data_IF_452949227840
#
_entry.id   IF_452949227840
#
_cell.length_a   1.000
_cell.length_b   1.000
_cell.length_c   1.000
_cell.angle_alpha   90.00
_cell.angle_beta   90.00
_cell.angle_gamma   90.00
#
_symmetry.space_group_name_H-M   'P 1'
#
loop_
_entity.id
_entity.type
_entity.pdbx_description
1 polymer ?
#
# COMPACT_ATOMS: atom_id res chain seq x y z
N UNK A 1 -1.65 2.18 -15.64
CA UNK A 1 -0.90 1.62 -16.80
C UNK A 1 -0.49 2.24 -17.79
N UNK A 2 0.72 3.14 -18.17
CA UNK A 2 1.06 4.29 -18.87
C UNK A 2 1.58 3.12 -20.18
N UNK A 3 2.28 4.15 -20.97
CA UNK A 3 3.13 3.21 -22.20
C UNK A 3 3.86 2.64 -22.48
N UNK A 4 3.18 1.59 -22.00
CA UNK A 4 4.06 0.06 -21.77
C UNK A 4 3.65 -0.70 -23.14
N UNK A 5 5.38 -0.82 -24.35
CA UNK A 5 4.31 -2.10 -25.38
C UNK A 5 3.44 -3.06 -25.32
N UNK A 6 2.68 -3.08 -25.97
CA UNK A 6 1.59 -4.37 -25.75
C UNK A 6 0.61 -4.22 -24.89
N UNK A 7 0.84 -2.94 -24.30
CA UNK A 7 -0.23 -2.66 -22.86
C UNK A 7 -1.50 -1.86 -23.51
N UNK A 8 -2.93 -1.87 -23.38
CA UNK A 8 -3.40 -1.14 -24.14
C UNK A 8 -4.72 -0.37 -23.09
N UNK A 9 -4.80 0.61 -22.28
CA UNK A 9 -5.95 1.47 -21.20
C UNK A 9 -6.82 1.74 -22.44
N UNK A 10 -8.26 1.44 -22.46
CA UNK A 10 -9.68 2.10 -22.92
C UNK A 10 -10.03 2.72 -22.03
N UNK A 11 -10.37 4.30 -22.15
CA UNK A 11 -11.08 4.65 -21.51
C UNK A 11 -12.34 5.20 -22.26
N UNK A 12 -13.54 4.96 -21.62
CA UNK A 12 -15.06 5.49 -22.30
C UNK A 12 -15.49 6.86 -22.18
N UNK A 13 -15.26 7.88 -22.85
CA UNK A 13 -15.71 9.14 -22.00
C UNK A 13 -17.39 9.36 -22.07
N UNK A 14 -18.29 8.77 -22.20
CA UNK A 14 -19.71 9.03 -21.86
C UNK A 14 -20.06 7.64 -21.76
N UNK A 15 -21.73 7.42 -20.84
CA UNK A 15 -22.73 8.09 -20.51
C UNK A 15 -23.23 7.19 -19.14
N UNK A 16 -24.10 8.04 -18.46
CA UNK A 16 -24.89 8.02 -17.65
C UNK A 16 -25.19 6.38 -16.69
N UNK A 17 -24.97 6.70 -15.34
CA UNK A 17 -25.35 5.40 -14.56
C UNK A 17 -25.34 3.78 -15.14
N UNK A 18 -24.00 3.44 -14.74
CA UNK A 18 -23.83 2.07 -14.73
C UNK A 18 -24.66 1.02 -14.42
N UNK A 19 -24.77 0.12 -15.36
CA UNK A 19 -25.24 -1.17 -15.43
C UNK A 19 -23.80 -2.04 -15.86
N UNK A 20 -23.92 -2.45 -14.23
CA UNK A 20 -22.58 -3.47 -14.33
C UNK A 20 -22.52 -3.99 -15.43
N UNK A 21 -23.90 -5.31 -16.34
CA UNK A 21 -23.38 -6.50 -16.82
C UNK A 21 -23.06 -5.55 -18.47
N UNK A 22 -23.29 -4.38 -19.07
CA UNK A 22 -23.27 -4.48 -20.23
C UNK A 22 -21.45 -4.35 -20.47
N UNK A 23 -20.88 -3.75 -18.98
CA UNK A 23 -19.43 -3.41 -18.97
C UNK A 23 -18.74 -5.25 -19.10
N UNK A 24 -19.28 -5.84 -18.12
CA UNK A 24 -18.77 -7.11 -18.28
C UNK A 24 -18.86 -8.22 -19.68
N UNK A 25 -20.32 -7.26 -20.59
CA UNK A 25 -20.20 -8.46 -21.94
C UNK A 25 -18.82 -7.93 -22.89
N UNK A 26 -17.85 -6.09 -22.64
CA UNK A 26 -16.83 -5.99 -23.44
C UNK A 26 -15.48 -6.74 -22.73
N UNK A 27 -15.29 -7.03 -21.72
CA UNK A 27 -14.57 -7.58 -21.15
C UNK A 27 -14.20 -8.87 -21.73
N UNK A 28 -15.48 -9.88 -21.31
CA UNK A 28 -15.73 -11.32 -21.87
C UNK A 28 -15.40 -11.04 -23.22
N UNK A 29 -15.59 -10.12 -24.37
CA UNK A 29 -15.60 -9.91 -25.89
C UNK A 29 -13.83 -10.22 -26.03
N UNK A 30 -13.37 -9.45 -25.05
CA UNK A 30 -12.04 -8.97 -25.17
C UNK A 30 -11.40 -10.12 -24.64
N UNK A 31 -11.55 -11.13 -23.59
CA UNK A 31 -11.01 -12.28 -23.16
C UNK A 31 -11.23 -13.46 -24.29
N UNK A 32 -12.10 -13.34 -24.79
CA UNK A 32 -12.40 -14.48 -26.54
C UNK A 32 -11.18 -13.90 -27.36
N UNK A 33 -10.72 -12.73 -27.70
CA UNK A 33 -9.41 -12.46 -28.62
C UNK A 33 -8.33 -12.98 -28.34
N UNK A 34 -8.34 -14.43 -29.53
CA UNK A 34 -7.01 -14.50 -29.48
C UNK A 34 -5.30 -14.56 -29.20
N UNK A 35 -5.43 -12.65 -29.34
CA UNK A 35 -4.12 -11.72 -29.28
C UNK A 35 -4.26 -11.19 -27.96
N UNK A 36 -5.30 -11.70 -27.04
CA UNK A 36 -5.70 -10.91 -25.82
C UNK A 36 -5.05 -11.78 -24.87
N UNK A 37 -3.92 -11.50 -24.17
CA UNK A 37 -3.66 -12.92 -23.14
C UNK A 37 -4.53 -12.33 -21.63
N UNK A 38 -4.76 -11.03 -20.89
CA UNK A 38 -5.37 -11.23 -20.09
C UNK A 38 -6.14 -9.32 -20.17
N UNK A 39 -7.17 -9.31 -19.68
CA UNK A 39 -8.12 -8.31 -19.62
C UNK A 39 -8.42 -7.99 -18.26
N UNK A 40 -8.51 -7.00 -17.22
CA UNK A 40 -9.38 -6.77 -16.23
C UNK A 40 -10.33 -6.07 -16.10
N UNK A 41 -11.30 -5.93 -16.13
CA UNK A 41 -12.15 -4.39 -15.60
C UNK A 41 -12.20 -3.81 -14.38
N UNK A 42 -10.78 -2.33 -14.29
CA UNK A 42 -10.87 -1.47 -13.11
C UNK A 42 -12.00 -1.39 -12.23
N UNK A 43 -12.16 -1.66 -11.08
CA UNK A 43 -13.51 -1.12 -10.15
C UNK A 43 -12.80 -0.01 -9.45
N UNK A 44 -13.43 1.04 -9.10
CA UNK A 44 -13.28 1.74 -8.15
C UNK A 44 -13.85 1.01 -6.81
N UNK A 45 -12.45 0.54 -5.78
CA UNK A 45 -12.71 0.55 -4.37
C UNK A 45 -12.91 1.93 -3.58
N UNK A 46 -14.40 1.52 -2.65
CA UNK A 46 -14.22 2.90 -1.78
C UNK A 46 -13.27 2.06 -0.27
N UNK A 47 -12.49 3.10 0.05
CA UNK A 47 -12.28 3.01 1.02
C UNK A 47 -12.65 3.68 2.38
N UNK A 48 -12.55 2.98 3.68
CA UNK A 48 -13.05 3.89 4.68
C UNK A 48 -11.93 4.02 5.37
N UNK A 49 -11.52 4.89 6.26
CA UNK A 49 -10.62 5.15 7.34
C UNK A 49 -10.86 4.07 8.50
N UNK A 50 -10.04 3.00 8.81
CA UNK A 50 -10.13 2.48 9.85
C UNK A 50 -10.27 3.65 10.92
N UNK A 51 -11.03 2.83 11.60
CA UNK A 51 -12.00 3.91 13.13
C UNK A 51 -11.03 4.20 13.85
N UNK A 52 -11.42 5.05 14.84
CA UNK A 52 -10.24 5.70 16.00
C UNK A 52 -9.94 4.60 17.01
N UNK A 53 -8.54 4.48 17.18
CA UNK A 53 -7.65 3.40 17.88
C UNK A 53 -8.00 2.93 19.10
N UNK A 54 -8.71 2.19 19.55
CA UNK A 54 -9.00 1.99 21.34
C UNK A 54 -7.93 2.49 22.12
N UNK A 55 -8.13 3.34 23.02
CA UNK A 55 -7.20 3.60 24.15
C UNK A 55 -5.92 2.28 24.57
N UNK A 56 -6.79 1.42 25.09
CA UNK A 56 -5.77 -0.13 25.22
C UNK A 56 -4.49 -0.02 23.96
N UNK A 57 -4.48 -0.03 22.69
CA UNK A 57 -3.70 -0.63 21.79
C UNK A 57 -2.89 0.91 21.98
N UNK A 58 -3.17 1.86 22.86
CA UNK A 58 -2.19 3.07 22.54
C UNK A 58 -1.48 2.85 23.48
N UNK A 59 -1.56 2.42 25.24
CA UNK A 59 -0.84 1.71 26.02
C UNK A 59 -0.38 0.93 25.70
N UNK A 60 -0.59 -0.30 24.73
CA UNK A 60 0.27 -1.27 24.64
C UNK A 60 1.64 -1.02 23.45
N UNK A 61 1.43 0.11 22.52
CA UNK A 61 2.27 0.55 21.73
C UNK A 61 2.83 1.34 22.48
N UNK A 62 3.33 2.16 23.75
CA UNK A 62 3.52 3.21 24.58
C UNK A 62 4.61 1.96 25.18
N UNK A 63 4.03 0.63 26.00
CA UNK A 63 4.96 -0.09 26.06
C UNK A 63 6.21 -0.85 25.16
N UNK A 64 5.71 -0.56 23.95
CA UNK A 64 6.99 -1.47 23.15
C UNK A 64 7.59 -0.32 22.74
N UNK A 65 7.59 0.86 22.46
CA UNK A 65 8.50 1.88 22.01
C UNK A 65 9.74 1.92 23.34
N UNK A 66 9.16 1.47 24.63
CA UNK A 66 10.76 1.97 25.39
C UNK A 66 11.20 0.48 25.36
N UNK A 67 11.04 -1.02 24.67
CA UNK A 67 11.86 -1.77 24.32
C UNK A 67 12.41 -2.21 23.03
N UNK A 68 11.77 -1.28 22.57
CA UNK A 68 12.91 -1.03 20.44
C UNK A 68 13.93 0.02 20.65
N UNK A 69 14.67 0.13 21.90
CA UNK A 69 15.97 0.75 21.43
C UNK A 69 17.06 0.18 20.97
N UNK A 70 17.11 -1.03 20.71
CA UNK A 70 18.16 -2.09 20.62
C UNK A 70 18.76 -1.88 18.96
N UNK A 71 17.96 -1.57 18.47
CA UNK A 71 18.36 -0.86 16.94
C UNK A 71 18.99 0.28 16.59
N UNK A 72 20.15 0.37 16.43
CA UNK A 72 20.65 1.55 16.31
C UNK A 72 20.72 1.94 14.81
N UNK A 73 19.99 2.74 14.39
CA UNK A 73 19.56 3.57 12.64
C UNK A 73 20.64 4.85 12.66
N UNK A 74 21.74 4.52 11.60
CA UNK A 74 22.47 5.50 11.12
C UNK A 74 21.67 6.75 10.21
N UNK A 75 21.04 6.52 9.73
CA UNK A 75 20.12 7.90 9.01
C UNK A 75 20.15 8.73 10.05
N UNK A 76 20.57 10.18 9.43
CA UNK A 76 20.15 11.39 10.20
C UNK A 76 18.85 11.55 10.43
N UNK A 77 18.11 11.43 9.25
CA UNK A 77 16.57 11.44 9.21
C UNK A 77 15.49 10.69 9.94
N UNK A 78 15.84 9.38 10.31
CA UNK A 78 15.57 8.70 11.02
C UNK A 78 14.71 8.68 11.90
N UNK A 79 14.95 10.10 13.02
CA UNK A 79 13.88 10.67 13.86
C UNK A 79 13.04 11.09 13.56
N UNK A 80 12.43 11.60 11.99
CA UNK A 80 11.06 11.82 11.45
C UNK A 80 10.80 11.04 10.81
N UNK A 81 11.17 9.42 10.81
CA UNK A 81 10.24 8.64 10.01
C UNK A 81 9.51 8.07 10.76
N UNK A 82 8.29 8.64 11.27
CA UNK A 82 7.18 7.99 12.08
C UNK A 82 6.70 6.67 11.66
N UNK A 83 6.25 6.73 10.43
CA UNK A 83 6.22 5.29 9.87
C UNK A 83 7.17 4.39 9.90
N UNK A 84 8.17 3.89 10.45
CA UNK A 84 9.44 3.08 11.06
C UNK A 84 9.06 2.56 12.48
N UNK A 85 9.48 4.14 13.19
CA UNK A 85 9.53 4.23 14.83
C UNK A 85 8.48 5.36 15.11
N UNK A 86 7.07 5.26 15.36
CA UNK A 86 6.48 6.35 16.06
C UNK A 86 6.71 6.89 17.36
N UNK A 87 7.68 7.70 17.85
CA UNK A 87 7.94 8.10 19.78
C UNK A 87 6.79 9.22 19.93
N UNK A 88 5.80 10.09 19.10
CA UNK A 88 4.94 10.77 18.94
C UNK A 88 5.84 12.10 18.60
N UNK A 89 6.71 11.83 17.88
CA UNK A 89 7.18 13.15 16.78
C UNK A 89 6.38 14.04 15.98
N UNK A 90 5.54 13.07 15.56
CA UNK A 90 4.45 13.83 14.34
C UNK A 90 2.82 14.23 15.46
N UNK A 91 2.49 14.69 14.65
CA UNK A 91 0.83 15.46 14.97
C UNK A 91 -0.25 13.66 15.22
N UNK A 92 0.12 12.76 15.35
CA UNK A 92 -0.19 11.51 15.37
C UNK A 92 -0.06 10.76 17.04
N UNK A 93 -0.86 9.74 17.41
CA UNK A 93 -0.87 9.24 18.26
C UNK A 93 0.77 8.43 18.42
N UNK A 94 1.57 8.39 19.67
CA UNK A 94 2.51 7.65 19.36
C UNK A 94 2.10 6.25 19.02
N UNK A 95 2.74 5.15 18.95
CA UNK A 95 3.36 3.82 18.97
C UNK A 95 2.05 3.58 17.87
N UNK A 96 1.61 4.25 16.55
CA UNK A 96 1.22 4.17 15.55
C UNK A 96 2.38 3.99 14.43
N UNK A 97 2.66 2.72 13.94
CA UNK A 97 3.87 2.79 12.85
C UNK A 97 3.98 1.36 12.54
N UNK A 98 4.82 1.00 11.70
CA UNK A 98 4.45 -0.01 10.67
C UNK A 98 5.03 -1.38 11.74
N UNK A 99 5.73 -1.48 13.23
CA UNK A 99 6.12 -2.21 13.83
C UNK A 99 7.52 -2.98 13.19
N UNK A 100 8.03 -2.73 12.56
CA UNK A 100 9.49 -2.79 11.64
C UNK A 100 10.65 -3.86 12.67
N UNK A 101 11.04 -2.86 13.90
CA UNK A 101 11.83 -2.90 14.73
C UNK A 101 12.00 -4.38 15.20
N UNK A 102 11.16 -5.24 15.82
CA UNK A 102 11.78 -6.43 15.71
C UNK A 102 11.93 -7.51 14.89
N UNK A 103 11.55 -7.04 13.28
CA UNK A 103 11.49 -7.31 12.23
C UNK A 103 13.08 -7.22 12.15
N UNK A 104 13.67 -6.12 12.13
CA UNK A 104 15.08 -5.81 11.87
C UNK A 104 16.01 -6.51 12.80
N UNK A 105 15.36 -6.49 14.40
CA UNK A 105 16.29 -7.06 15.27
C UNK A 105 16.59 -8.58 15.24
N UNK A 106 15.81 -9.37 14.53
CA UNK A 106 16.02 -10.88 13.94
C UNK A 106 16.58 -10.72 12.39
N UNK A 107 17.19 -10.27 12.09
CA UNK A 107 17.68 -9.55 10.87
C UNK A 107 16.87 -9.90 9.32
N UNK A 108 16.13 -9.99 9.21
CA UNK A 108 15.21 -9.51 8.28
C UNK A 108 15.12 -8.14 7.68
N UNK A 109 15.93 -8.32 6.30
CA UNK A 109 16.44 -6.82 5.61
C UNK A 109 15.81 -6.26 4.72
N UNK A 110 14.82 -7.87 3.76
CA UNK A 110 13.99 -7.69 2.75
C UNK A 110 14.99 -8.48 1.66
N UNK A 111 16.66 -8.60 1.95
CA UNK A 111 17.46 -9.01 1.10
C UNK A 111 16.98 -10.83 1.01
N UNK A 112 17.10 -10.65 -0.71
CA UNK A 112 16.84 -11.52 -1.37
C UNK A 112 15.35 -11.46 -2.19
N UNK A 113 14.64 -10.54 -1.90
CA UNK A 113 13.68 -10.17 -2.23
C UNK A 113 14.00 -8.64 -3.81
N UNK A 114 12.57 -9.03 -4.52
CA UNK A 114 13.05 -8.18 -5.83
C UNK A 114 12.03 -6.78 -5.48
N UNK A 115 11.82 -6.05 -5.85
CA UNK A 115 10.75 -5.40 -5.76
C UNK A 115 10.19 -4.52 -6.83
N UNK A 116 9.52 -3.92 -7.97
CA UNK A 116 9.38 -3.46 -9.01
C UNK A 116 8.57 -2.36 -8.50
N UNK A 117 9.39 -1.11 -8.92
CA UNK A 117 8.50 0.43 -8.60
C UNK A 117 8.19 0.81 -9.93
N UNK A 118 7.01 1.20 -10.27
CA UNK A 118 6.09 1.94 -11.52
C UNK A 118 6.03 3.53 -11.28
N UNK A 119 6.87 4.27 -11.51
CA UNK A 119 6.74 5.96 -11.32
C UNK A 119 7.87 6.23 -12.12
N UNK A 120 7.89 7.75 -12.14
CA UNK A 120 8.29 8.81 -12.54
C UNK A 120 9.77 8.94 -13.27
N UNK A 121 10.58 8.22 -12.03
CA UNK A 121 12.33 8.20 -11.93
C UNK A 121 12.65 8.29 -10.70
#
# INVERSE_FOLDING_TARGET
IGSLPGYYHFVKRSTEMRRRRSLDEHADRLQDEPQVTWVEQQRILERSKRHVIPDENIARSLRRIRRDKAVTVQDPLYKNQWYLQNVGQSSGPAGIDINVLPVWAQGYSGKGVVVSVLDDG
#
